data_IF_775630308483
#
_entry.id   IF_775630308483
#
_cell.length_a   1.000
_cell.length_b   1.000
_cell.length_c   1.000
_cell.angle_alpha   90.00
_cell.angle_beta   90.00
_cell.angle_gamma   90.00
#
_symmetry.space_group_name_H-M   'P 1'
#
loop_
_entity.id
_entity.type
_entity.pdbx_description
1 polymer ?
#
# COMPACT_ATOMS: atom_id res chain seq x y z
N UNK A 1 20.14 -4.04 -7.83
CA UNK A 1 18.91 -3.40 -7.01
C UNK A 1 18.84 -2.64 -6.39
N UNK A 2 18.11 -1.06 -5.64
CA UNK A 2 18.22 -0.43 -4.98
C UNK A 2 16.92 -0.39 -4.39
N UNK A 3 16.85 -0.95 -3.53
CA UNK A 3 15.54 -1.58 -2.05
C UNK A 3 15.27 0.24 -0.97
N UNK A 4 14.45 0.47 -0.72
CA UNK A 4 14.05 1.34 0.58
C UNK A 4 12.65 0.68 1.41
N UNK A 5 12.66 0.84 2.93
CA UNK A 5 12.17 0.49 3.71
C UNK A 5 10.76 1.56 3.51
N UNK A 6 9.54 0.86 3.84
CA UNK A 6 8.18 1.73 3.36
C UNK A 6 7.97 2.97 4.12
N UNK A 7 8.77 3.26 4.95
CA UNK A 7 8.64 4.79 5.95
C UNK A 7 9.30 5.58 4.88
N UNK A 8 9.93 5.09 4.13
CA UNK A 8 10.32 6.34 2.91
C UNK A 8 9.32 7.17 1.97
N UNK A 9 8.49 6.31 1.96
CA UNK A 9 7.31 6.71 1.42
C UNK A 9 7.13 8.33 1.03
N UNK A 10 7.26 8.92 2.14
CA UNK A 10 7.17 10.42 1.99
C UNK A 10 8.70 11.15 1.35
N UNK A 11 9.49 10.46 1.57
CA UNK A 11 10.43 11.07 1.16
C UNK A 11 11.16 10.64 -0.48
N UNK A 12 10.42 9.72 -0.92
CA UNK A 12 10.78 9.20 -2.23
C UNK A 12 9.93 9.82 -3.88
N UNK A 13 8.87 10.45 -3.18
CA UNK A 13 8.20 11.78 -4.23
C UNK A 13 7.44 10.48 -5.12
N UNK A 14 6.48 9.67 -4.59
CA UNK A 14 5.52 8.94 -5.39
C UNK A 14 4.47 9.50 -6.23
N UNK A 15 4.24 9.03 -7.32
CA UNK A 15 2.96 9.78 -7.91
C UNK A 15 2.91 8.89 -9.53
N UNK A 16 1.98 9.57 -10.50
CA UNK A 16 0.76 9.72 -10.09
C UNK A 16 0.05 8.57 -9.06
N UNK A 17 -0.88 8.07 -8.68
CA UNK A 17 -1.39 7.25 -8.07
C UNK A 17 -1.92 6.34 -8.78
N UNK A 18 -2.63 6.71 -9.93
CA UNK A 18 -3.90 6.54 -10.64
C UNK A 18 -2.93 6.17 -12.60
N UNK A 19 -2.09 7.33 -12.77
CA UNK A 19 -1.72 7.58 -14.07
C UNK A 19 -0.48 6.52 -13.82
N UNK A 20 -0.28 5.36 -13.91
CA UNK A 20 1.51 4.51 -13.44
C UNK A 20 1.64 3.84 -15.13
N UNK A 21 2.89 3.60 -14.78
CA UNK A 21 3.14 2.34 -16.39
C UNK A 21 3.07 1.50 -16.16
N UNK A 22 2.99 0.55 -15.11
CA UNK A 22 2.79 -0.80 -15.29
C UNK A 22 1.42 -1.35 -13.88
N UNK A 23 0.79 0.22 -13.54
CA UNK A 23 -0.32 -0.65 -12.60
C UNK A 23 -0.11 -0.10 -11.46
N UNK A 24 1.23 0.18 -11.45
CA UNK A 24 1.87 0.59 -9.55
C UNK A 24 2.65 1.64 -9.47
N UNK A 25 2.42 2.74 -8.24
CA UNK A 25 3.17 3.90 -8.45
C UNK A 25 4.05 3.61 -8.42
N UNK A 26 5.18 4.87 -8.79
CA UNK A 26 6.72 5.25 -8.99
C UNK A 26 7.47 6.14 -8.47
N UNK A 27 8.57 6.22 -7.90
CA UNK A 27 9.25 7.73 -7.49
C UNK A 27 9.22 7.99 -8.75
N UNK A 28 8.68 9.73 -8.73
CA UNK A 28 9.10 10.54 -9.92
C UNK A 28 10.61 11.00 -10.20
N UNK A 29 11.90 10.33 -8.74
CA UNK A 29 13.04 10.98 -9.14
C UNK A 29 13.34 10.11 -10.21
N UNK A 30 14.28 11.02 -11.20
CA UNK A 30 15.58 9.59 -11.50
C UNK A 30 16.83 9.38 -10.38
N UNK A 31 16.78 8.13 -10.05
CA UNK A 31 17.58 7.92 -9.41
C UNK A 31 18.69 7.70 -9.77
N UNK A 32 19.34 7.92 -10.92
CA UNK A 32 20.69 8.02 -11.69
C UNK A 32 21.23 8.78 -11.20
N UNK A 33 20.38 10.21 -11.64
CA UNK A 33 20.76 11.62 -11.60
C UNK A 33 19.50 12.33 -10.23
N UNK A 34 19.74 12.63 -9.48
CA UNK A 34 18.69 12.86 -8.28
C UNK A 34 18.72 14.54 -8.24
N UNK A 35 17.88 14.86 -8.84
CA UNK A 35 17.85 16.81 -8.76
C UNK A 35 16.98 16.71 -7.27
N UNK A 36 18.14 17.18 -6.49
CA UNK A 36 18.18 17.54 -4.78
C UNK A 36 17.68 18.84 -4.92
N UNK A 37 17.52 19.48 -5.71
CA UNK A 37 17.40 21.04 -5.47
C UNK A 37 15.21 20.73 -5.46
N UNK A 38 14.91 20.21 -6.77
CA UNK A 38 13.48 19.58 -6.86
C UNK A 38 12.83 18.60 -5.72
N UNK A 39 13.89 17.64 -5.22
CA UNK A 39 13.52 16.84 -4.59
C UNK A 39 14.19 16.64 -3.36
N UNK A 40 14.26 17.60 -2.60
CA UNK A 40 15.39 17.57 -1.52
C UNK A 40 15.09 16.30 -0.22
N UNK A 41 13.95 16.06 0.24
CA UNK A 41 13.64 14.95 1.07
C UNK A 41 14.38 13.22 0.26
N UNK A 42 15.41 13.32 -1.02
CA UNK A 42 15.21 12.57 -1.15
C UNK A 42 16.27 11.89 -0.92
N UNK A 43 17.11 13.01 -0.55
CA UNK A 43 18.85 12.65 0.19
C UNK A 43 18.54 12.26 1.34
N UNK A 44 17.61 12.29 2.06
CA UNK A 44 16.64 11.56 3.41
C UNK A 44 16.43 10.18 3.16
N UNK A 45 16.08 9.90 1.99
CA UNK A 45 15.53 8.34 1.28
C UNK A 45 17.20 7.35 0.98
N UNK A 46 17.89 8.10 0.59
CA UNK A 46 19.68 7.71 -0.11
C UNK A 46 20.09 7.20 1.36
N UNK A 47 19.84 8.29 2.44
CA UNK A 47 20.62 7.39 4.20
C UNK A 47 20.27 6.21 4.12
N UNK A 48 18.96 5.64 4.04
CA UNK A 48 18.20 4.23 4.37
C UNK A 48 17.84 3.30 2.97
N UNK A 49 18.79 3.30 1.80
CA UNK A 49 18.91 2.71 0.82
C UNK A 49 20.06 1.72 1.33
N UNK A 50 19.05 0.08 0.65
CA UNK A 50 20.02 -0.84 0.90
C UNK A 50 19.94 -1.35 -1.07
N UNK A 51 21.73 -1.31 -1.20
CA UNK A 51 21.73 -1.84 -2.56
C UNK A 51 22.73 -3.28 -2.64
N UNK A 52 22.06 -3.97 -4.00
CA UNK A 52 22.48 -5.44 -3.97
C UNK A 52 22.43 -5.56 -5.50
N UNK A 53 23.91 -5.78 -5.77
CA UNK A 53 24.37 -6.29 -7.04
C UNK A 53 23.87 -7.97 -7.28
N UNK A 54 23.50 -8.74 -8.26
CA UNK A 54 23.04 -10.17 -8.32
C UNK A 54 23.86 -10.60 -9.32
N UNK A 55 24.87 -12.22 -8.99
CA UNK A 55 24.77 -12.33 -9.83
C UNK A 55 24.44 -13.76 -10.65
N UNK A 56 24.24 -14.05 -11.52
CA UNK A 56 23.89 -15.40 -11.91
C UNK A 56 23.97 -16.73 -10.84
N UNK A 57 22.82 -16.96 -10.13
CA UNK A 57 22.09 -18.08 -9.65
C UNK A 57 21.81 -17.42 -7.98
N UNK A 58 21.90 -16.05 -7.85
CA UNK A 58 21.93 -15.31 -6.36
C UNK A 58 19.78 -15.17 -7.00
N UNK A 59 19.78 -14.67 -5.34
CA UNK A 59 18.48 -14.99 -4.74
C UNK A 59 18.65 -13.56 -3.84
N UNK A 60 17.44 -12.67 -4.23
CA UNK A 60 16.82 -11.20 -3.50
C UNK A 60 15.73 -11.57 -3.03
N UNK A 61 15.46 -11.56 -1.41
CA UNK A 61 14.10 -11.42 -0.84
C UNK A 61 13.79 -10.11 -0.61
N UNK A 62 12.19 -9.67 -1.32
CA UNK A 62 11.98 -8.50 -1.39
C UNK A 62 10.88 -8.32 -0.24
N UNK A 63 10.69 -7.41 1.26
CA UNK A 63 9.50 -7.65 2.10
C UNK A 63 8.35 -7.32 0.99
N UNK A 64 7.49 -7.67 1.13
CA UNK A 64 5.79 -6.78 1.19
C UNK A 64 6.40 -5.13 1.64
N UNK A 65 5.44 -4.41 0.25
CA UNK A 65 5.90 -3.05 0.67
C UNK A 65 6.97 -2.15 0.81
N UNK A 66 8.37 -3.48 0.24
CA UNK A 66 9.27 -2.14 0.08
C UNK A 66 9.40 -1.76 -1.50
N UNK A 67 9.99 -0.59 -1.32
CA UNK A 67 10.08 0.19 -2.42
C UNK A 67 11.19 -0.37 -3.25
N UNK A 68 11.38 -0.67 -4.76
CA UNK A 68 12.44 -1.54 -5.28
C UNK A 68 12.89 -0.43 -6.60
N UNK A 69 14.07 -0.21 -7.01
CA UNK A 69 14.46 0.05 -8.44
C UNK A 69 15.80 -0.69 -8.73
N UNK A 70 15.04 -1.43 -10.04
CA UNK A 70 16.06 -2.88 -10.66
C UNK A 70 17.07 -1.86 -11.95
N UNK A 71 18.24 -2.17 -11.97
CA UNK A 71 19.10 -1.99 -13.22
C UNK A 71 19.65 -3.24 -13.81
N UNK A 72 19.88 -3.38 -14.60
CA UNK A 72 20.18 -4.02 -15.70
C UNK A 72 22.02 -3.84 -16.10
N UNK A 73 23.22 -3.99 -15.96
CA UNK A 73 24.49 -3.62 -16.01
C UNK A 73 24.84 -4.33 -16.66
N UNK A 74 24.50 -5.51 -17.40
CA UNK A 74 24.65 -6.09 -18.60
C UNK A 74 24.00 -5.73 -20.21
N UNK A 75 24.67 -5.87 -21.08
CA UNK A 75 23.80 -6.01 -22.80
C UNK A 75 22.45 -6.81 -22.57
N UNK A 76 22.44 -7.76 -21.65
CA UNK A 76 21.20 -9.08 -21.58
C UNK A 76 21.50 -9.29 -20.10
N UNK A 77 20.02 -9.49 -19.83
CA UNK A 77 20.03 -9.91 -18.18
C UNK A 77 18.68 -11.01 -18.25
N UNK A 78 18.33 -11.55 -17.33
CA UNK A 78 16.65 -12.60 -17.52
C UNK A 78 17.01 -12.67 -15.63
N UNK A 79 15.40 -12.08 -15.39
CA UNK A 79 15.59 -12.30 -13.65
C UNK A 79 14.03 -13.08 -13.99
N UNK A 80 13.76 -13.87 -13.09
CA UNK A 80 12.26 -14.97 -12.34
C UNK A 80 12.56 -14.01 -11.48
N UNK A 81 11.28 -13.61 -10.94
CA UNK A 81 10.63 -14.16 -9.65
C UNK A 81 9.07 -14.30 -9.17
N UNK A 82 8.83 -14.57 -7.99
CA UNK A 82 8.05 -15.43 -7.20
C UNK A 82 7.41 -14.46 -6.28
N UNK A 83 5.72 -14.07 -6.98
CA UNK A 83 4.75 -13.41 -5.58
C UNK A 83 4.35 -14.62 -4.77
N UNK A 84 3.66 -14.04 -3.82
CA UNK A 84 2.78 -14.45 -2.45
C UNK A 84 2.28 -13.77 -2.09
N UNK A 85 0.93 -13.71 -1.56
CA UNK A 85 0.09 -13.08 -0.60
C UNK A 85 0.26 -13.72 0.80
N UNK A 86 0.03 -12.94 2.46
CA UNK A 86 -0.09 -13.70 3.07
C UNK A 86 -1.47 -13.65 3.38
N UNK A 87 -2.32 -12.98 3.21
CA UNK A 87 -3.43 -12.33 3.24
C UNK A 87 -4.54 -13.64 2.32
N UNK A 88 -5.95 -13.91 2.92
CA UNK A 88 -6.50 -14.65 2.42
C UNK A 88 -7.06 -14.04 0.95
N UNK A 89 -7.85 -15.11 0.01
CA UNK A 89 -8.46 -14.84 -1.41
C UNK A 89 -8.95 -13.78 -1.42
N UNK A 90 -9.83 -14.01 -0.11
CA UNK A 90 -11.03 -12.77 -0.41
C UNK A 90 -10.82 -11.27 -0.26
N UNK A 91 -9.48 -11.19 -0.14
CA UNK A 91 -9.28 -9.66 0.29
C UNK A 91 -8.70 -9.00 -0.97
N UNK A 92 -9.56 -7.80 -1.06
CA UNK A 92 -9.28 -6.81 -2.42
C UNK A 92 -8.25 -5.85 -2.06
N UNK A 93 -7.57 -5.39 -3.08
CA UNK A 93 -6.00 -4.50 -2.73
C UNK A 93 -6.71 -3.43 -2.04
N UNK A 94 -5.67 -3.15 -0.47
CA UNK A 94 -5.81 -1.66 -0.15
C UNK A 94 -5.76 -0.58 -0.82
N UNK A 95 -5.68 -0.74 -1.99
CA UNK A 95 -5.54 0.84 -2.91
C UNK A 95 -6.96 1.03 -3.24
N UNK A 96 -8.23 -0.14 -3.54
CA UNK A 96 -8.97 0.55 -2.99
C UNK A 96 -9.62 1.21 -2.12
N UNK A 97 -9.27 1.29 -0.76
CA UNK A 97 -9.94 1.27 0.27
C UNK A 97 -9.02 2.86 0.25
N UNK A 98 -7.81 2.87 0.20
CA UNK A 98 -6.96 4.43 -0.46
C UNK A 98 -7.94 5.71 -1.25
N UNK A 99 -8.62 4.69 -2.57
CA UNK A 99 -8.92 5.62 -2.89
C UNK A 99 -10.38 6.33 -2.80
N UNK A 100 -10.76 5.46 -2.29
CA UNK A 100 -12.71 5.48 -1.65
C UNK A 100 -12.14 6.48 -0.39
N UNK A 101 -10.97 6.85 0.22
CA UNK A 101 -10.55 7.42 1.43
C UNK A 101 -10.42 8.72 0.81
N UNK A 102 -9.72 8.94 -0.28
CA UNK A 102 -9.30 9.88 -1.16
C UNK A 102 -11.06 10.51 -1.47
N UNK A 103 -11.28 9.77 -2.20
CA UNK A 103 -13.04 10.39 -2.72
C UNK A 103 -14.02 10.86 -1.23
N UNK A 104 -13.53 10.17 -0.14
CA UNK A 104 -15.14 10.38 0.74
C UNK A 104 -14.30 11.12 2.23
N UNK A 105 -13.21 11.18 2.12
CA UNK A 105 -12.25 11.54 3.83
C UNK A 105 -11.12 13.00 3.75
N UNK A 106 -10.38 12.58 2.75
CA UNK A 106 -9.32 13.23 2.55
C UNK A 106 -9.83 14.83 2.79
N UNK A 107 -10.82 15.07 1.99
CA UNK A 107 -11.39 16.96 1.91
C UNK A 107 -12.25 17.54 2.66
N UNK A 108 -12.58 16.66 4.08
CA UNK A 108 -13.46 16.61 4.59
C UNK A 108 -12.87 18.26 5.46
N UNK A 109 -14.07 18.55 6.71
CA UNK A 109 -13.19 19.85 7.43
C UNK A 109 -12.42 19.21 8.21
N UNK A 110 -11.30 19.94 8.51
CA UNK A 110 -10.19 19.50 9.40
C UNK A 110 -10.80 18.35 10.83
N UNK A 111 -11.85 19.23 11.53
CA UNK A 111 -12.51 18.79 12.44
C UNK A 111 -12.91 17.02 12.38
N UNK A 112 -13.87 16.76 11.32
CA UNK A 112 -14.67 15.79 10.56
C UNK A 112 -13.81 14.70 10.55
N UNK A 113 -12.80 15.28 9.76
CA UNK A 113 -11.34 14.00 9.08
C UNK A 113 -10.61 13.77 10.34
N UNK A 114 -10.31 14.31 11.11
CA UNK A 114 -10.22 13.72 12.87
C UNK A 114 -11.16 12.96 13.26
N UNK A 115 -12.27 12.97 13.28
CA UNK A 115 -13.16 11.84 13.83
C UNK A 115 -12.97 10.67 12.68
N UNK A 116 -13.06 10.91 11.65
CA UNK A 116 -12.88 9.49 11.13
C UNK A 116 -11.06 9.19 10.78
N UNK A 117 -11.00 9.85 11.21
CA UNK A 117 -9.10 9.07 11.74
C UNK A 117 -9.33 8.44 12.36
N UNK A 118 -9.88 8.43 13.60
CA UNK A 118 -10.73 8.28 15.08
C UNK A 118 -11.37 6.76 14.52
N UNK A 119 -12.42 6.82 13.72
CA UNK A 119 -13.01 5.51 13.48
C UNK A 119 -12.21 4.49 13.02
N UNK A 120 -11.70 5.25 11.75
CA UNK A 120 -10.62 4.01 10.89
C UNK A 120 -9.41 3.76 12.27
N UNK A 121 -8.81 4.70 12.84
CA UNK A 121 -7.83 3.96 14.47
C UNK A 121 -8.30 2.98 14.54
N UNK A 122 -9.63 2.89 15.39
CA UNK A 122 -10.78 1.97 16.20
C UNK A 122 -11.08 0.76 15.29
N UNK A 123 -11.53 0.68 14.32
CA UNK A 123 -11.85 -0.46 13.57
C UNK A 123 -11.25 -0.97 12.13
N UNK A 124 -10.26 -0.29 12.05
CA UNK A 124 -9.60 -0.71 11.04
C UNK A 124 -7.87 -1.05 11.46
N UNK A 125 -7.25 -0.05 12.09
CA UNK A 125 -6.09 -0.42 12.38
C UNK A 125 -5.52 -1.02 13.88
N UNK A 126 -6.43 -0.31 14.71
CA UNK A 126 -6.38 -1.51 16.28
C UNK A 126 -7.53 -2.37 16.31
N UNK A 127 -7.84 -2.47 15.62
CA UNK A 127 -8.95 -3.66 15.45
C UNK A 127 -8.11 -5.08 16.10
N UNK A 128 -9.10 -5.17 16.99
CA UNK A 128 -9.01 -6.89 18.08
C UNK A 128 -9.92 -7.45 18.27
N UNK A 129 -9.80 -8.32 19.32
CA UNK A 129 -11.19 -9.69 19.90
C UNK A 129 -12.23 -8.68 20.44
N UNK A 130 -11.36 -7.70 21.21
CA UNK A 130 -12.55 -6.35 22.08
C UNK A 130 -13.39 -5.05 21.22
N UNK A 131 -12.40 -4.70 19.69
CA UNK A 131 -13.23 -4.38 18.86
C UNK A 131 -14.68 -4.03 18.68
N UNK A 132 -15.50 -5.53 19.10
CA UNK A 132 -16.72 -5.65 18.82
C UNK A 132 -17.43 -6.27 19.97
N UNK A 133 -16.65 -6.44 21.22
CA UNK A 133 -17.40 -8.01 22.12
C UNK A 133 -18.07 -7.14 22.89
N UNK A 134 -19.06 -5.74 22.97
CA UNK A 134 -19.93 -5.46 23.63
C UNK A 134 -21.04 -6.11 22.51
N UNK A 135 -20.82 -6.54 20.97
CA UNK A 135 -22.17 -6.62 20.42
C UNK A 135 -22.00 -8.43 20.15
N UNK A 136 -23.53 -8.39 20.01
CA UNK A 136 -23.55 -10.00 19.61
C UNK A 136 -23.17 -10.70 19.37
N UNK A 137 -22.95 -11.79 19.02
CA UNK A 137 -22.22 -12.35 17.49
C UNK A 137 -22.96 -12.70 16.47
N UNK A 138 -24.26 -12.93 16.63
CA UNK A 138 -25.00 -12.93 15.76
C UNK A 138 -25.24 -11.11 14.90
N UNK A 139 -25.12 -10.17 15.69
CA UNK A 139 -25.40 -9.14 15.12
C UNK A 139 -23.83 -8.08 14.61
N UNK A 140 -22.50 -9.23 15.29
CA UNK A 140 -21.50 -8.08 14.71
C UNK A 140 -21.18 -7.88 13.06
N UNK A 141 -22.41 -8.81 12.58
CA UNK A 141 -21.91 -8.27 10.81
C UNK A 141 -20.82 -7.95 10.40
N UNK A 142 -20.57 -6.90 10.15
CA UNK A 142 -19.03 -6.25 9.10
C UNK A 142 -18.01 -6.62 10.19
N UNK A 143 -18.43 -6.34 11.45
CA UNK A 143 -17.64 -6.12 12.55
C UNK A 143 -17.06 -7.78 12.81
N UNK A 144 -17.67 -8.83 12.33
CA UNK A 144 -17.47 -9.91 12.67
C UNK A 144 -15.87 -10.45 11.99
N UNK A 145 -14.94 -11.51 12.85
CA UNK A 145 -13.55 -11.71 11.86
C UNK A 145 -14.37 -12.45 10.08
N UNK A 146 -13.58 -12.06 8.99
CA UNK A 146 -13.60 -11.76 8.03
C UNK A 146 -13.85 -13.02 7.29
N UNK A 147 -14.55 -13.58 6.23
CA UNK A 147 -14.98 -14.97 5.54
C UNK A 147 -15.20 -14.74 4.42
N UNK A 148 -15.07 -15.53 3.58
CA UNK A 148 -15.50 -15.72 1.73
C UNK A 148 -17.40 -14.59 1.71
N UNK A 149 -17.94 -15.31 2.30
CA UNK A 149 -19.17 -14.89 2.84
C UNK A 149 -19.72 -13.46 2.66
N UNK A 150 -18.88 -13.09 3.46
CA UNK A 150 -18.63 -11.70 4.31
C UNK A 150 -18.26 -10.74 3.69
N UNK A 151 -17.16 -11.10 3.04
CA UNK A 151 -16.41 -10.43 1.54
C UNK A 151 -16.98 -10.17 0.83
N UNK A 152 -18.00 -11.28 0.28
CA UNK A 152 -18.70 -11.04 -1.49
C UNK A 152 -20.33 -10.33 -0.56
N UNK A 153 -20.77 -10.64 0.24
CA UNK A 153 -21.58 -9.53 0.79
C UNK A 153 -21.45 -8.20 0.89
N UNK A 154 -20.39 -7.62 1.68
CA UNK A 154 -19.78 -6.42 1.57
C UNK A 154 -19.58 -5.36 0.23
N UNK A 155 -18.88 -6.28 -0.69
CA UNK A 155 -18.50 -6.09 -1.78
C UNK A 155 -19.86 -5.32 -3.25
N UNK A 156 -20.89 -6.61 -2.53
CA UNK A 156 -21.85 -6.10 -3.54
C UNK A 156 -22.82 -4.99 -2.90
N UNK A 157 -22.51 -4.51 -1.57
CA UNK A 157 -23.02 -3.56 -0.52
C UNK A 157 -22.75 -2.86 -0.99
N UNK A 158 -21.08 -2.24 -1.21
CA UNK A 158 -20.43 -1.14 -1.64
C UNK A 158 -20.44 -0.80 -2.81
N UNK A 159 -20.48 -1.76 -3.75
CA UNK A 159 -20.57 -1.61 -5.41
C UNK A 159 -22.49 -1.24 -5.63
N UNK A 160 -23.08 -1.65 -4.81
CA UNK A 160 -24.66 -1.25 -5.02
C UNK A 160 -24.40 0.69 -4.50
N UNK A 161 -23.80 1.17 -3.36
CA UNK A 161 -23.40 2.14 -2.82
C UNK A 161 -23.21 3.07 -3.49
N UNK A 162 -22.04 2.79 -4.82
CA UNK A 162 -21.36 3.92 -5.71
C UNK A 162 -21.54 3.58 -6.69
N UNK A 163 -22.92 2.73 -7.11
CA UNK A 163 -23.60 3.12 -8.62
C UNK A 163 -24.75 3.82 -8.17
N UNK A 164 -24.58 4.52 -7.29
CA UNK A 164 -25.55 5.67 -7.08
C UNK A 164 -25.33 6.98 -7.81
#
# INVERSE_FOLDING_TARGET
FTLFPPEQLSNLYIGPLDLTPAGQPVSLVDIAAPDLQRFPRYAQALEHALVAELEPGDALFIPSMWWHHVQALESFNVLVNFWWRQSPAYMDSPMNALMLALLTVRDLPPEQRATWQEVFRHYVFEADADTAAHVPDAARGVLAPMDDNRARSLRARLLQRLNR
#
